data_IF_801326628338
#
_entry.id   IF_801326628338
#
_cell.length_a   1.000
_cell.length_b   1.000
_cell.length_c   1.000
_cell.angle_alpha   90.00
_cell.angle_beta   90.00
_cell.angle_gamma   90.00
#
_symmetry.space_group_name_H-M   'P 1'
#
loop_
_entity.id
_entity.type
_entity.pdbx_description
1 polymer ?
#
# COMPACT_ATOMS: atom_id res chain seq x y z
N UNK A 1 -24.46 3.12 -50.17
CA UNK A 1 -23.71 2.11 -49.52
C UNK A 1 -22.37 3.33 -48.92
N UNK A 2 -22.23 2.41 -47.27
CA UNK A 2 -21.42 3.30 -46.37
C UNK A 2 -20.06 2.72 -46.72
N UNK A 3 -19.42 3.66 -46.83
CA UNK A 3 -17.76 3.14 -46.77
C UNK A 3 -16.99 3.51 -45.50
N UNK A 4 -16.06 2.11 -45.00
CA UNK A 4 -15.79 2.44 -43.90
C UNK A 4 -14.93 3.62 -43.34
N UNK A 5 -15.14 4.11 -42.24
CA UNK A 5 -13.52 4.54 -41.57
C UNK A 5 -12.72 3.74 -41.01
N UNK A 6 -11.83 3.88 -41.74
CA UNK A 6 -10.71 2.82 -41.00
C UNK A 6 -10.43 3.31 -39.82
N UNK A 7 -11.09 2.44 -38.74
CA UNK A 7 -9.37 2.85 -37.41
C UNK A 7 -8.46 2.65 -37.41
N UNK A 8 -7.77 3.36 -37.00
CA UNK A 8 -6.19 2.75 -36.94
C UNK A 8 -6.15 2.00 -35.42
N UNK A 9 -5.64 0.99 -35.03
CA UNK A 9 -5.97 0.04 -34.15
C UNK A 9 -4.44 0.37 -32.84
N UNK A 10 -3.81 1.69 -33.64
CA UNK A 10 -2.51 1.59 -32.53
C UNK A 10 -2.58 3.50 -31.89
N UNK A 11 -3.58 3.81 -31.45
CA UNK A 11 -4.10 4.69 -30.89
C UNK A 11 -4.78 4.33 -29.11
N UNK A 12 -5.45 3.24 -29.28
CA UNK A 12 -5.93 3.01 -28.08
C UNK A 12 -5.13 2.27 -26.58
N UNK A 13 -4.12 2.07 -27.31
CA UNK A 13 -3.44 0.93 -26.18
C UNK A 13 -2.64 1.86 -25.29
N UNK A 14 -2.70 2.96 -25.25
CA UNK A 14 -1.17 4.01 -24.83
C UNK A 14 -2.14 4.76 -23.46
N UNK A 15 -3.79 4.74 -23.44
CA UNK A 15 -4.62 5.74 -22.66
C UNK A 15 -4.89 4.28 -21.21
N UNK A 16 -4.79 3.01 -21.73
CA UNK A 16 -5.37 2.02 -20.42
C UNK A 16 -4.35 1.66 -19.61
N UNK A 17 -2.62 2.07 -19.36
CA UNK A 17 -1.99 2.24 -18.79
C UNK A 17 -2.21 3.62 -17.40
N UNK A 18 -2.68 4.82 -17.80
CA UNK A 18 -2.56 6.12 -16.92
C UNK A 18 -3.81 6.03 -16.02
N UNK A 19 -4.61 4.99 -16.34
CA UNK A 19 -5.57 4.80 -14.97
C UNK A 19 -4.97 3.73 -14.09
N UNK A 20 -3.89 3.14 -13.87
CA UNK A 20 -3.33 2.33 -12.47
C UNK A 20 -4.01 3.02 -11.26
N UNK A 21 -4.82 2.76 -11.15
CA UNK A 21 -5.93 3.51 -9.65
C UNK A 21 -4.31 2.93 -8.64
N UNK A 22 -3.59 3.86 -8.57
CA UNK A 22 -2.70 3.17 -7.55
C UNK A 22 -3.03 3.62 -6.05
N UNK A 23 -3.99 4.49 -6.15
CA UNK A 23 -4.45 3.70 -4.88
C UNK A 23 -5.54 2.62 -4.15
N UNK A 24 -6.03 1.75 -5.58
CA UNK A 24 -6.48 0.61 -5.21
C UNK A 24 -5.79 -0.42 -5.29
N UNK A 25 -3.98 -0.73 -5.68
CA UNK A 25 -3.42 -1.57 -5.30
C UNK A 25 -2.62 -1.12 -4.41
N UNK A 26 -2.49 -0.20 -3.48
CA UNK A 26 -1.95 -0.27 -2.28
C UNK A 26 -3.08 -1.10 -0.88
N UNK A 27 -2.85 -1.77 -0.17
CA UNK A 27 -3.76 -2.81 0.92
C UNK A 27 -3.75 -1.45 1.94
N UNK A 28 -5.00 -1.56 2.31
CA UNK A 28 -5.35 -0.31 3.25
C UNK A 28 -4.61 -1.07 4.52
N UNK A 29 -4.14 0.07 5.39
CA UNK A 29 -2.88 0.02 6.31
C UNK A 29 -3.32 -0.92 7.30
N UNK A 30 -2.94 -1.85 7.62
CA UNK A 30 -3.62 -2.81 9.07
C UNK A 30 -3.27 -1.91 10.55
N UNK A 31 -2.74 -1.27 10.77
CA UNK A 31 -2.36 -0.46 11.81
C UNK A 31 -2.25 1.00 11.79
N UNK A 32 -2.54 1.72 12.50
CA UNK A 32 -2.77 3.16 12.49
C UNK A 32 -1.45 4.17 13.30
N UNK A 33 -1.85 5.17 13.44
CA UNK A 33 -0.77 6.04 14.57
C UNK A 33 -0.91 5.54 16.09
N UNK A 34 -2.46 5.51 16.13
CA UNK A 34 -3.18 5.77 17.66
C UNK A 34 -2.66 4.01 18.19
N UNK A 35 -2.69 2.97 17.32
CA UNK A 35 -2.12 1.95 17.90
C UNK A 35 -0.53 1.39 17.91
N UNK A 36 0.52 2.85 17.43
CA UNK A 36 1.30 2.92 17.67
C UNK A 36 1.24 3.77 18.91
N UNK A 37 1.04 4.32 18.98
CA UNK A 37 0.63 5.33 20.41
C UNK A 37 0.32 4.32 21.91
N UNK A 38 -0.84 3.46 21.13
CA UNK A 38 -0.81 2.07 22.69
C UNK A 38 0.04 1.28 22.40
N UNK A 39 0.93 0.84 21.69
CA UNK A 39 1.89 -0.05 21.97
C UNK A 39 3.71 0.96 22.62
N UNK A 40 3.60 2.13 23.00
CA UNK A 40 4.15 2.78 23.12
C UNK A 40 5.81 2.96 22.33
N UNK A 41 5.14 3.39 21.33
CA UNK A 41 6.40 4.13 20.39
C UNK A 41 6.58 5.15 20.61
N UNK A 42 7.50 5.94 20.41
CA UNK A 42 7.55 7.26 20.57
C UNK A 42 7.38 8.20 19.37
N UNK A 43 6.47 9.47 19.51
CA UNK A 43 6.23 10.46 18.68
C UNK A 43 7.49 10.95 18.07
N UNK A 44 7.19 10.61 16.42
CA UNK A 44 7.98 11.25 15.57
C UNK A 44 8.25 10.13 14.18
N UNK A 45 9.31 10.78 13.63
CA UNK A 45 9.69 10.14 12.25
C UNK A 45 9.77 8.83 12.55
N UNK A 46 9.94 7.79 13.09
CA UNK A 46 9.84 6.23 13.64
C UNK A 46 8.36 5.68 13.25
N UNK A 47 7.62 6.34 13.50
CA UNK A 47 6.23 6.09 13.20
C UNK A 47 6.00 5.93 11.29
N UNK A 48 6.41 7.19 10.41
CA UNK A 48 6.56 7.37 8.77
C UNK A 48 7.32 5.92 8.65
N UNK A 49 8.70 5.20 9.46
CA UNK A 49 9.07 4.43 9.29
C UNK A 49 8.51 3.08 9.11
N UNK A 50 7.70 3.03 10.54
CA UNK A 50 7.18 1.88 10.90
C UNK A 50 5.95 1.15 9.93
N UNK A 51 5.22 2.19 9.67
CA UNK A 51 4.08 2.64 8.76
C UNK A 51 4.90 2.39 6.91
N UNK A 52 5.61 2.68 6.63
CA UNK A 52 6.15 2.17 5.35
C UNK A 52 6.91 0.93 5.51
N UNK A 53 7.26 0.14 6.26
CA UNK A 53 7.76 -0.97 6.22
C UNK A 53 6.54 -1.76 6.77
N UNK A 54 5.60 -1.59 7.55
CA UNK A 54 4.39 -2.00 7.35
C UNK A 54 3.39 -2.23 5.71
N UNK A 55 3.44 -0.99 5.04
CA UNK A 55 2.84 -1.11 3.69
C UNK A 55 3.78 -1.93 2.59
N UNK A 56 5.33 -2.03 2.86
CA UNK A 56 5.74 -2.97 2.04
C UNK A 56 5.62 -4.12 2.08
N UNK A 57 5.72 -4.63 3.68
CA UNK A 57 4.86 -6.19 4.02
C UNK A 57 4.08 -6.99 3.46
N UNK A 58 2.80 -5.78 3.67
CA UNK A 58 1.58 -5.73 3.30
C UNK A 58 1.37 -6.15 1.60
N UNK A 59 2.27 -5.22 0.75
CA UNK A 59 2.12 -5.37 -0.30
C UNK A 59 3.25 -6.76 -0.99
N UNK A 60 3.94 -7.29 -0.21
CA UNK A 60 4.66 -8.53 0.01
C UNK A 60 3.76 -9.53 0.42
N UNK A 61 2.36 -9.43 0.77
CA UNK A 61 1.87 -10.57 1.12
C UNK A 61 2.59 -11.04 2.50
N UNK A 62 3.02 -10.36 3.13
CA UNK A 62 4.31 -11.05 3.88
C UNK A 62 3.39 -10.75 5.68
N UNK A 63 2.29 -9.26 5.48
CA UNK A 63 1.67 -9.21 6.76
C UNK A 63 0.26 -8.50 6.19
N UNK A 64 -0.65 -9.33 6.41
CA UNK A 64 -1.94 -9.87 6.09
C UNK A 64 -2.92 -9.01 6.95
N UNK A 65 -2.47 -9.63 8.18
CA UNK A 65 -3.37 -9.34 9.42
C UNK A 65 -3.44 -8.36 10.51
N UNK A 66 -3.54 -7.68 10.99
CA UNK A 66 -3.73 -6.69 12.20
C UNK A 66 -2.95 -6.94 13.53
N UNK A 67 -3.06 -8.63 13.56
CA UNK A 67 -2.32 -9.06 14.62
C UNK A 67 -0.58 -9.33 14.10
N UNK A 68 -0.71 -9.60 13.03
CA UNK A 68 0.99 -9.88 12.27
C UNK A 68 1.56 -8.19 12.58
N UNK A 69 0.90 -7.23 11.84
CA UNK A 69 1.73 -6.16 11.77
C UNK A 69 1.43 -5.46 13.68
N UNK A 70 0.96 -5.50 14.04
CA UNK A 70 1.19 -5.33 15.80
C UNK A 70 2.42 -5.99 16.30
N UNK A 71 2.27 -7.72 15.83
CA UNK A 71 3.41 -8.23 16.65
C UNK A 71 5.06 -7.53 15.32
N UNK A 72 4.67 -7.49 14.75
CA UNK A 72 6.01 -6.61 13.47
C UNK A 72 6.62 -5.26 14.37
N UNK A 73 5.76 -4.32 14.93
CA UNK A 73 6.02 -2.74 15.21
C UNK A 73 6.34 -3.51 16.73
N UNK A 74 6.49 -4.35 17.74
CA UNK A 74 6.35 -4.66 18.88
C UNK A 74 8.48 -5.11 18.44
N UNK A 75 8.18 -6.11 17.78
CA UNK A 75 10.05 -6.57 17.16
C UNK A 75 10.39 -5.38 16.76
N UNK A 76 10.47 -4.46 15.98
CA UNK A 76 10.92 -3.55 15.65
C UNK A 76 11.69 -2.28 16.59
N UNK A 77 10.27 -2.02 18.01
CA UNK A 77 10.79 -1.11 18.62
C UNK A 77 11.14 -1.66 19.69
N UNK A 78 11.66 -3.64 19.61
CA UNK A 78 12.62 -3.47 21.30
C UNK A 78 11.75 -3.76 22.00
N UNK A 79 10.29 -4.52 22.20
CA UNK A 79 9.21 -4.53 23.08
C UNK A 79 9.54 -6.37 23.65
N UNK A 80 10.45 -6.30 24.88
CA UNK A 80 10.67 -7.24 25.62
C UNK A 80 9.08 -7.78 26.32
#
# INVERSE_FOLDING_TARGET
RAEGRALDPVTAAREELQRTDEAKLRPAPLVDGHDLIRLGVPKGSIYKEILQQLEEHQLEESITTREEALAFVRRLTGGA
#
